data_IF_050932492982
#
_entry.id   IF_050932492982
#
_cell.length_a   1.000
_cell.length_b   1.000
_cell.length_c   1.000
_cell.angle_alpha   90.00
_cell.angle_beta   90.00
_cell.angle_gamma   90.00
#
_symmetry.space_group_name_H-M   'P 1'
#
loop_
_entity.id
_entity.type
_entity.pdbx_description
1 polymer ?
#
# COMPACT_ATOMS: atom_id res chain seq x y z
N UNK A 1 -33.71 -7.76 4.19
CA UNK A 1 -33.43 -6.73 3.99
C UNK A 1 -32.55 -5.78 5.25
N UNK A 2 -31.61 -5.13 5.42
CA UNK A 2 -30.76 -4.63 6.45
C UNK A 2 -31.67 -3.29 6.98
N UNK A 3 -31.97 -2.84 7.75
CA UNK A 3 -32.47 -1.89 8.00
C UNK A 3 -31.12 -0.03 8.12
N UNK A 4 -31.19 0.38 6.99
CA UNK A 4 -30.18 1.44 6.75
C UNK A 4 -30.04 2.77 7.51
N UNK A 5 -31.20 2.83 8.53
CA UNK A 5 -31.57 4.02 9.46
C UNK A 5 -30.81 3.94 10.69
N UNK A 6 -30.50 2.50 11.39
CA UNK A 6 -29.88 2.31 12.29
C UNK A 6 -28.03 2.20 12.07
N UNK A 7 -27.54 2.63 10.81
CA UNK A 7 -26.07 3.17 10.41
C UNK A 7 -25.90 4.54 10.86
N UNK A 8 -25.19 4.86 11.12
CA UNK A 8 -24.75 6.44 11.03
C UNK A 8 -24.68 7.28 10.15
N UNK A 9 -25.33 8.16 10.04
CA UNK A 9 -25.10 9.05 8.56
C UNK A 9 -23.38 9.71 8.94
N UNK A 10 -22.51 9.34 7.58
CA UNK A 10 -21.18 9.96 7.80
C UNK A 10 -20.88 10.04 6.44
N UNK A 11 -20.32 10.81 5.94
CA UNK A 11 -19.55 11.07 4.20
C UNK A 11 -17.93 11.08 4.46
N UNK A 12 -17.89 10.15 3.60
CA UNK A 12 -16.36 9.41 3.70
C UNK A 12 -16.01 9.94 1.76
N UNK A 13 -15.16 10.35 1.75
CA UNK A 13 -14.61 10.60 0.55
C UNK A 13 -13.26 9.81 0.46
N UNK A 14 -13.58 9.17 -0.85
CA UNK A 14 -12.32 8.46 -1.35
C UNK A 14 -11.83 8.96 -2.67
N UNK A 15 -10.53 9.87 -2.20
CA UNK A 15 -10.00 10.54 -3.34
C UNK A 15 -8.55 9.84 -4.22
N UNK A 16 -9.02 9.61 -5.28
CA UNK A 16 -8.00 8.63 -6.36
C UNK A 16 -7.28 9.66 -7.61
N UNK A 17 -6.09 9.07 -7.10
CA UNK A 17 -5.19 10.12 -8.57
C UNK A 17 -4.80 9.51 -9.51
N UNK A 18 -5.50 9.07 -10.52
CA UNK A 18 -5.58 8.28 -12.06
C UNK A 18 -4.88 8.04 -12.66
N UNK A 19 -3.59 7.24 -13.35
CA UNK A 19 -2.45 7.55 -13.68
C UNK A 19 -1.04 7.98 -13.04
N UNK A 20 -1.10 8.32 -11.61
CA UNK A 20 -0.47 8.94 -10.90
C UNK A 20 1.25 8.92 -11.15
N UNK A 21 1.43 7.57 -11.21
CA UNK A 21 2.86 7.82 -11.68
C UNK A 21 2.98 8.60 -12.69
N UNK A 22 2.54 8.07 -13.88
CA UNK A 22 2.87 8.59 -15.72
C UNK A 22 2.49 10.44 -15.27
N UNK A 23 1.49 10.89 -14.75
CA UNK A 23 0.99 12.25 -14.61
C UNK A 23 2.05 13.08 -13.80
N UNK A 24 2.17 12.44 -12.71
CA UNK A 24 3.68 13.28 -11.70
C UNK A 24 5.05 13.27 -12.39
N UNK A 25 5.13 12.56 -13.31
CA UNK A 25 6.48 12.56 -14.40
C UNK A 25 6.49 13.13 -15.61
N UNK A 26 4.80 13.40 -16.30
CA UNK A 26 4.89 14.90 -17.09
C UNK A 26 4.93 16.12 -15.91
N UNK A 27 3.95 15.97 -15.28
CA UNK A 27 3.93 17.71 -14.56
C UNK A 27 5.84 18.07 -14.06
N UNK A 28 6.17 17.07 -13.88
CA UNK A 28 7.61 17.63 -13.33
C UNK A 28 8.38 17.54 -14.23
N UNK A 29 8.43 17.06 -15.16
CA UNK A 29 9.26 17.58 -16.61
C UNK A 29 8.37 18.84 -17.34
N UNK A 30 7.34 19.61 -16.72
CA UNK A 30 6.72 20.80 -17.43
C UNK A 30 5.82 20.40 -18.96
N UNK A 31 5.47 19.44 -18.52
CA UNK A 31 4.77 18.90 -20.04
C UNK A 31 3.31 18.19 -19.70
N UNK A 32 2.07 18.43 -20.00
CA UNK A 32 1.18 18.36 -19.94
C UNK A 32 0.50 16.46 -20.04
N UNK A 33 0.20 15.92 -19.18
CA UNK A 33 -0.60 14.48 -19.24
C UNK A 33 -1.33 13.97 -19.95
N UNK A 34 -2.48 15.40 -20.16
CA UNK A 34 -3.57 15.15 -21.12
C UNK A 34 -3.06 15.51 -22.64
N UNK A 35 -2.04 15.94 -23.24
CA UNK A 35 -1.51 15.78 -24.05
C UNK A 35 -0.51 14.87 -24.50
N UNK A 36 0.15 14.46 -24.02
CA UNK A 36 1.71 13.81 -23.98
C UNK A 36 1.61 11.96 -23.47
N UNK A 37 2.28 11.26 -24.47
CA UNK A 37 2.45 9.78 -24.03
C UNK A 37 3.25 9.67 -23.29
N UNK A 38 3.27 8.80 -22.23
CA UNK A 38 4.21 8.75 -21.42
C UNK A 38 3.83 7.05 -20.47
N UNK A 39 5.04 6.46 -21.01
CA UNK A 39 4.63 5.09 -19.72
C UNK A 39 6.26 5.32 -18.63
N UNK A 40 5.45 5.24 -17.45
CA UNK A 40 6.57 4.77 -16.59
C UNK A 40 6.48 2.97 -16.47
N UNK A 41 8.19 2.52 -16.63
CA UNK A 41 7.97 0.89 -16.86
C UNK A 41 9.25 0.55 -15.91
N UNK A 42 9.16 -0.38 -15.25
CA UNK A 42 9.62 -1.01 -14.01
C UNK A 42 10.84 -1.17 -14.27
N UNK A 43 11.25 -1.19 -15.38
CA UNK A 43 12.94 -1.15 -16.04
C UNK A 43 13.18 -1.22 -17.54
N UNK A 44 13.73 -0.08 -18.19
CA UNK A 44 13.52 0.31 -19.04
C UNK A 44 14.68 -0.46 -20.04
N UNK A 45 15.43 -1.53 -19.15
CA UNK A 45 16.94 -2.14 -20.11
C UNK A 45 16.13 -3.13 -20.39
N UNK A 46 14.93 -3.99 -19.83
CA UNK A 46 14.75 -5.08 -19.94
C UNK A 46 13.54 -5.11 -21.04
N UNK A 47 13.41 -5.92 -21.94
CA UNK A 47 12.26 -5.95 -22.86
C UNK A 47 11.04 -6.47 -22.62
N UNK A 48 11.05 -7.62 -21.59
CA UNK A 48 9.93 -7.98 -20.74
C UNK A 48 9.30 -6.95 -19.60
N UNK A 49 9.83 -5.86 -19.10
CA UNK A 49 9.89 -5.13 -18.30
C UNK A 49 8.53 -4.33 -18.60
N UNK A 50 6.98 -4.13 -17.51
CA UNK A 50 6.23 -4.26 -17.11
C UNK A 50 5.84 -2.53 -17.15
N UNK A 51 4.41 -2.12 -17.84
CA UNK A 51 4.76 -0.30 -17.78
C UNK A 51 3.43 -0.51 -15.82
N UNK A 52 4.45 0.01 -15.36
CA UNK A 52 3.88 0.61 -14.13
C UNK A 52 1.94 1.87 -14.38
N UNK A 53 2.73 2.64 -15.01
CA UNK A 53 1.39 3.32 -15.20
C UNK A 53 1.45 4.23 -16.59
N UNK A 54 1.05 4.65 -17.59
CA UNK A 54 0.60 5.43 -18.53
C UNK A 54 -0.33 6.46 -18.39
N UNK A 55 0.01 7.19 -19.28
CA UNK A 55 -0.97 8.69 -19.61
C UNK A 55 -1.76 8.35 -20.56
N UNK A 56 -2.97 8.87 -20.42
CA UNK A 56 -4.51 8.56 -21.19
C UNK A 56 -3.76 8.47 -22.21
N UNK A 57 -3.22 9.46 -22.99
CA UNK A 57 -3.42 9.48 -24.74
C UNK A 57 -2.32 8.02 -24.88
N UNK A 58 -1.58 7.66 -23.98
CA UNK A 58 -1.15 6.18 -24.59
C UNK A 58 -1.79 4.92 -23.95
N UNK A 59 -2.80 5.20 -23.34
CA UNK A 59 -3.85 3.81 -22.97
C UNK A 59 -4.92 4.06 -24.21
N UNK A 60 -5.20 5.17 -25.00
CA UNK A 60 -5.53 5.14 -26.10
C UNK A 60 -5.19 3.98 -27.41
N UNK A 61 -3.78 4.50 -27.35
CA UNK A 61 -3.14 3.21 -28.39
C UNK A 61 -2.94 1.91 -27.75
N UNK A 62 -3.87 1.58 -26.66
CA UNK A 62 -3.97 -0.03 -25.80
C UNK A 62 -2.90 0.00 -25.56
N UNK A 63 -1.59 0.68 -24.75
CA UNK A 63 -0.79 0.72 -23.51
C UNK A 63 -1.22 0.51 -22.33
N UNK A 64 -1.46 -0.07 -21.38
CA UNK A 64 -1.85 0.33 -20.39
C UNK A 64 -0.78 -0.42 -19.29
N UNK A 65 -1.40 -0.22 -17.79
CA UNK A 65 -1.15 -0.86 -16.45
C UNK A 65 -0.72 -2.32 -16.70
N UNK A 66 0.27 -2.88 -17.16
CA UNK A 66 0.52 -4.68 -16.92
C UNK A 66 1.01 -4.61 -18.17
N UNK A 67 0.91 -4.06 -19.43
CA UNK A 67 1.49 -4.01 -20.90
C UNK A 67 2.79 -4.14 -20.86
N UNK A 68 3.64 -5.25 -21.66
CA UNK A 68 5.21 -5.14 -21.40
C UNK A 68 6.33 -4.09 -22.88
N UNK A 69 7.18 -3.50 -22.31
CA UNK A 69 8.22 -2.69 -23.03
C UNK A 69 8.14 -3.03 -24.67
N UNK A 70 8.01 -4.10 -24.87
CA UNK A 70 8.01 -4.62 -26.35
C UNK A 70 6.11 -3.84 -26.66
N UNK A 71 5.51 -4.09 -26.40
CA UNK A 71 4.56 -4.36 -26.58
C UNK A 71 4.07 -2.55 -27.51
N UNK A 72 5.16 -1.17 -26.54
CA UNK A 72 4.69 -0.11 -26.57
C UNK A 72 5.27 0.22 -28.27
N UNK A 73 4.39 1.05 -29.27
CA UNK A 73 4.91 1.43 -30.38
C UNK A 73 6.75 1.79 -30.52
N UNK A 74 7.40 1.81 -31.40
CA UNK A 74 8.75 2.57 -31.70
C UNK A 74 8.07 4.04 -32.25
N UNK A 75 8.07 4.72 -31.56
CA UNK A 75 8.03 6.42 -31.96
C UNK A 75 8.07 7.00 -31.28
N UNK A 76 8.69 8.29 -31.93
CA UNK A 76 9.31 9.48 -31.46
C UNK A 76 8.63 10.51 -30.25
N UNK A 77 7.42 10.22 -30.45
CA UNK A 77 6.09 10.78 -29.65
C UNK A 77 5.97 10.07 -28.43
N UNK A 78 6.72 9.06 -27.96
CA UNK A 78 6.06 8.12 -26.74
C UNK A 78 7.34 8.26 -25.66
N UNK A 79 7.29 8.63 -24.53
CA UNK A 79 8.38 9.12 -23.13
C UNK A 79 8.23 7.48 -22.84
N UNK A 80 9.60 7.15 -22.63
CA UNK A 80 9.26 6.08 -21.65
C UNK A 80 10.93 6.40 -20.71
N UNK A 81 10.37 6.05 -19.27
CA UNK A 81 11.07 6.60 -17.99
C UNK A 81 11.02 5.14 -17.11
N UNK A 82 11.90 5.38 -16.57
CA UNK A 82 12.18 4.55 -14.92
C UNK A 82 11.30 5.07 -13.79
N UNK A 83 10.98 4.29 -12.87
CA UNK A 83 10.06 5.15 -11.72
C UNK A 83 10.64 6.34 -11.24
N UNK A 84 10.17 7.33 -10.60
CA UNK A 84 11.29 8.09 -9.71
C UNK A 84 10.04 7.89 -8.66
N UNK A 85 10.77 7.27 -7.18
CA UNK A 85 9.74 6.91 -6.29
C UNK A 85 9.84 8.17 -5.26
N UNK A 86 10.72 8.95 -4.75
CA UNK A 86 11.25 10.00 -4.13
C UNK A 86 10.23 10.85 -4.85
N UNK A 87 9.86 11.44 -5.95
CA UNK A 87 9.23 12.58 -6.60
C UNK A 87 7.96 11.96 -6.49
N UNK A 88 7.12 10.99 -6.89
CA UNK A 88 6.31 10.39 -6.56
C UNK A 88 5.14 10.64 -4.95
N UNK A 89 6.82 10.07 -3.96
CA UNK A 89 6.25 10.32 -2.38
C UNK A 89 6.29 11.98 -2.47
N UNK A 90 6.93 12.85 -2.76
CA UNK A 90 6.70 14.12 -2.53
C UNK A 90 4.87 14.61 -2.87
N UNK A 91 5.05 14.35 -3.88
CA UNK A 91 3.57 14.80 -4.33
C UNK A 91 2.50 14.13 -3.41
N UNK A 92 2.92 13.03 -3.17
CA UNK A 92 1.28 12.42 -2.66
C UNK A 92 1.56 13.58 -0.74
N UNK A 93 2.65 13.54 -0.48
CA UNK A 93 3.37 14.31 0.84
C UNK A 93 1.97 16.18 0.48
N UNK A 94 2.30 16.52 -1.08
CA UNK A 94 1.85 17.97 -0.46
C UNK A 94 0.25 17.82 -1.11
N UNK A 95 -0.16 16.47 -1.49
CA UNK A 95 -1.96 16.32 -1.18
C UNK A 95 -1.95 16.10 -0.26
N UNK A 96 -1.57 15.12 0.90
CA UNK A 96 -1.54 14.74 2.12
C UNK A 96 -1.49 16.12 3.03
N UNK A 97 -0.76 16.91 2.92
CA UNK A 97 -0.57 18.66 3.24
C UNK A 97 -2.00 19.26 2.97
N UNK A 98 -2.43 19.48 1.29
CA UNK A 98 -3.73 19.98 1.40
C UNK A 98 -4.68 19.51 2.30
N UNK A 99 -4.95 18.09 2.37
CA UNK A 99 -6.13 17.46 3.25
C UNK A 99 -6.36 18.04 4.35
N UNK A 100 -4.75 18.19 5.10
CA UNK A 100 -4.57 18.39 6.55
C UNK A 100 -5.24 20.10 6.76
N UNK A 101 -5.00 20.66 5.29
CA UNK A 101 -5.81 22.45 6.17
C UNK A 101 -7.27 21.84 6.52
N UNK A 102 -7.63 21.02 6.09
CA UNK A 102 -9.24 20.78 5.83
C UNK A 102 -10.10 19.65 7.26
N UNK A 103 -9.11 18.73 7.50
CA UNK A 103 -9.58 17.45 8.69
C UNK A 103 -8.56 17.21 9.09
N UNK A 104 -8.64 16.50 10.23
CA UNK A 104 -7.64 15.87 11.60
C UNK A 104 -7.24 15.22 10.64
N UNK A 105 -6.02 14.72 11.33
CA UNK A 105 -4.86 13.85 10.55
C UNK A 105 -5.41 12.36 10.91
N UNK A 106 -5.96 12.06 12.14
CA UNK A 106 -7.08 10.96 12.82
C UNK A 106 -8.05 10.52 11.65
N UNK A 107 -8.20 11.67 10.76
CA UNK A 107 -9.68 11.15 9.69
C UNK A 107 -9.35 11.29 8.20
N UNK A 108 -7.88 11.07 8.21
CA UNK A 108 -7.24 10.87 6.62
C UNK A 108 -6.38 9.42 6.45
N UNK A 109 -6.88 8.47 5.70
CA UNK A 109 -6.60 7.50 6.10
C UNK A 109 -5.88 6.99 4.54
N UNK A 110 -4.62 7.34 4.25
CA UNK A 110 -3.94 6.79 2.89
C UNK A 110 -4.10 5.45 2.71
N UNK A 111 -4.80 4.75 1.61
CA UNK A 111 -5.19 3.69 1.13
C UNK A 111 -3.97 2.62 0.52
N UNK A 112 -3.61 3.72 -0.52
CA UNK A 112 -2.21 3.69 -1.50
C UNK A 112 -1.57 5.12 -1.92
N UNK A 113 -0.77 5.05 -2.59
CA UNK A 113 0.32 6.40 -2.78
C UNK A 113 -0.68 6.97 -3.43
N UNK A 114 -1.83 7.06 -4.28
CA UNK A 114 -2.54 7.16 -4.70
C UNK A 114 -4.03 7.15 -4.66
N UNK A 115 -4.31 7.11 -3.20
CA UNK A 115 -5.74 6.37 -2.71
C UNK A 115 -6.07 6.80 -1.56
N UNK A 116 -6.41 7.72 -1.10
CA UNK A 116 -6.92 7.93 0.19
C UNK A 116 -8.30 8.13 0.52
N UNK A 117 -9.02 7.72 1.81
CA UNK A 117 -9.87 7.91 2.39
C UNK A 117 -9.90 9.13 3.82
N UNK A 118 -11.19 9.66 3.21
CA UNK A 118 -11.30 11.12 4.41
C UNK A 118 -12.45 11.15 5.02
N UNK A 119 -12.74 11.14 6.34
CA UNK A 119 -13.68 11.11 6.76
C UNK A 119 -14.20 12.98 6.75
N UNK A 120 -15.21 13.49 6.31
CA UNK A 120 -15.64 14.58 6.60
C UNK A 120 -16.82 15.21 7.47
N UNK A 121 -17.34 14.10 7.58
CA UNK A 121 -18.66 13.81 8.08
C UNK A 121 -18.76 15.54 9.42
N UNK A 122 -18.14 15.63 10.49
CA UNK A 122 -17.81 16.76 10.80
C UNK A 122 -17.23 18.15 10.64
N UNK A 123 -17.18 18.04 9.33
CA UNK A 123 -15.79 19.23 8.53
C UNK A 123 -16.83 19.91 7.76
N UNK A 124 -17.36 19.56 6.40
CA UNK A 124 -17.87 20.03 5.58
C UNK A 124 -18.72 20.99 5.48
N UNK A 125 -19.90 21.26 6.51
CA UNK A 125 -20.35 22.20 7.00
C UNK A 125 -20.01 23.53 7.16
N UNK A 126 -18.55 23.50 7.72
CA UNK A 126 -18.14 24.63 8.06
C UNK A 126 -17.34 25.42 6.83
N UNK A 127 -17.75 24.57 6.00
CA UNK A 127 -17.32 25.88 4.12
C UNK A 127 -18.16 25.51 3.60
N UNK A 128 -19.32 24.28 3.28
CA UNK A 128 -19.98 24.33 2.12
C UNK A 128 -21.63 23.47 2.80
N UNK A 129 -22.78 23.56 1.99
CA UNK A 129 -23.85 22.95 2.49
C UNK A 129 -23.93 21.41 2.26
N UNK A 130 -22.95 21.59 1.29
CA UNK A 130 -23.04 19.92 0.26
C UNK A 130 -21.53 19.43 0.44
N UNK A 131 -21.52 17.58 0.45
CA UNK A 131 -20.50 17.32 1.09
C UNK A 131 -19.56 17.00 -0.11
N UNK A 132 -20.44 17.72 -2.06
CA UNK A 132 -20.38 17.29 -2.51
C UNK A 132 -19.64 18.70 -3.43
N UNK A 133 -20.15 19.72 -2.89
CA UNK A 133 -19.60 20.94 -3.00
C UNK A 133 -18.09 21.54 -1.60
N UNK A 134 -18.00 20.18 -1.20
CA UNK A 134 -16.60 20.27 0.13
C UNK A 134 -15.51 19.35 -0.86
N UNK A 135 -15.83 18.16 -1.73
CA UNK A 135 -14.70 17.26 -2.63
C UNK A 135 -14.49 17.91 -3.46
N UNK A 136 -15.17 18.80 -4.50
CA UNK A 136 -15.29 20.09 -5.19
C UNK A 136 -13.83 20.93 -5.11
N UNK A 137 -14.06 21.38 -3.82
CA UNK A 137 -13.32 22.80 -3.52
C UNK A 137 -11.97 21.93 -2.88
N UNK A 138 -11.79 20.68 -2.25
CA UNK A 138 -10.20 19.91 -1.95
C UNK A 138 -9.40 19.48 -3.23
N UNK A 139 -10.64 19.29 -4.77
CA UNK A 139 -10.62 18.24 -5.14
C UNK A 139 -9.60 20.00 -6.36
N UNK A 140 -10.35 20.77 -6.05
CA UNK A 140 -9.69 22.04 -7.26
C UNK A 140 -8.00 22.69 -6.19
N UNK A 141 -8.39 22.42 -4.92
CA UNK A 141 -7.00 23.14 -4.54
C UNK A 141 -5.76 21.66 -4.86
N UNK A 142 -5.91 20.77 -4.99
CA UNK A 142 -5.22 19.99 -5.07
C UNK A 142 -5.29 19.59 -6.57
N UNK A 143 -5.57 20.43 -7.95
CA UNK A 143 -5.00 20.50 -8.72
C UNK A 143 -4.61 21.59 -9.02
N UNK A 144 -4.54 22.99 -8.10
CA UNK A 144 -3.98 23.83 -8.02
C UNK A 144 -2.70 24.28 -7.53
N UNK A 145 -2.23 23.07 -6.48
CA UNK A 145 -1.05 22.73 -6.12
C UNK A 145 0.10 21.75 -6.19
N UNK A 146 -0.87 20.49 -7.14
CA UNK A 146 0.27 19.82 -7.92
C UNK A 146 0.18 19.65 -9.33
N UNK A 147 -0.61 20.29 -10.18
CA UNK A 147 -1.66 19.96 -11.57
C UNK A 147 -1.76 18.73 -11.95
N UNK A 148 -2.60 17.96 -11.21
CA UNK A 148 -3.17 16.77 -11.42
C UNK A 148 -4.47 16.33 -10.90
N UNK A 149 -4.92 15.92 -12.04
CA UNK A 149 -6.51 15.58 -11.60
C UNK A 149 -6.81 14.49 -10.53
N UNK A 150 -8.20 14.27 -9.94
CA UNK A 150 -8.26 13.43 -8.92
C UNK A 150 -10.00 13.12 -9.03
N UNK A 151 -10.11 12.09 -9.24
CA UNK A 151 -11.82 11.58 -8.85
C UNK A 151 -11.92 11.22 -7.45
N UNK A 152 -13.11 11.55 -7.10
CA UNK A 152 -13.55 11.46 -5.57
C UNK A 152 -15.19 10.64 -5.39
N UNK A 153 -15.27 9.71 -4.98
CA UNK A 153 -16.06 9.04 -4.72
C UNK A 153 -16.56 9.43 -3.27
N UNK A 154 -18.29 9.48 -3.08
CA UNK A 154 -18.33 10.17 -1.72
C UNK A 154 -19.39 8.74 -1.36
N UNK A 155 -19.73 8.59 0.22
CA UNK A 155 -20.40 7.48 0.43
C UNK A 155 -20.58 7.47 1.72
N UNK A 156 -21.24 6.94 2.55
CA UNK A 156 -21.51 6.58 4.20
C UNK A 156 -20.30 6.01 4.74
N UNK A 157 -19.48 5.27 4.00
CA UNK A 157 -18.89 4.03 4.32
C UNK A 157 -17.71 4.00 3.19
N UNK A 158 -16.47 3.42 3.58
CA UNK A 158 -15.28 3.33 2.63
C UNK A 158 -15.35 2.67 1.64
N UNK A 159 -16.54 1.78 1.66
CA UNK A 159 -16.33 0.76 0.51
C UNK A 159 -17.90 1.51 -0.15
N UNK A 160 -18.47 2.06 0.00
CA UNK A 160 -19.58 2.81 -0.62
C UNK A 160 -18.33 4.20 -1.38
N UNK A 161 -17.96 4.86 -0.46
CA UNK A 161 -17.16 6.09 -1.32
C UNK A 161 -16.37 5.21 -2.28
N UNK A 162 -15.65 4.29 -2.10
CA UNK A 162 -14.34 3.93 -3.07
C UNK A 162 -15.61 3.10 -4.14
N UNK A 163 -16.93 2.46 -4.38
CA UNK A 163 -17.62 1.99 -5.43
C UNK A 163 -18.25 3.80 -6.30
N UNK A 164 -18.46 4.42 -5.17
CA UNK A 164 -18.73 5.61 -5.52
C UNK A 164 -17.76 6.91 -6.81
N UNK A 165 -16.34 5.86 -6.65
CA UNK A 165 -15.34 6.89 -7.17
C UNK A 165 -14.99 5.76 -8.36
N UNK A 166 -15.04 4.21 -8.57
CA UNK A 166 -15.33 3.76 -9.64
C UNK A 166 -16.04 3.41 -10.25
N UNK A 167 -17.56 3.65 -10.22
CA UNK A 167 -18.58 3.75 -10.72
C UNK A 167 -19.44 5.21 -11.40
N UNK A 168 -19.53 5.91 -10.49
CA UNK A 168 -20.18 7.18 -10.67
C UNK A 168 -19.39 8.50 -10.83
N UNK A 169 -17.73 8.42 -10.66
CA UNK A 169 -17.05 9.90 -10.24
C UNK A 169 -16.44 10.13 -12.02
N UNK A 170 -16.61 8.60 -12.72
CA UNK A 170 -15.86 9.16 -14.45
C UNK A 170 -16.87 9.39 -14.98
N UNK A 171 -18.51 9.56 -14.98
CA UNK A 171 -19.79 9.55 -15.75
C UNK A 171 -19.88 11.30 -15.14
N UNK A 172 -19.17 11.79 -14.80
CA UNK A 172 -19.93 13.32 -14.37
C UNK A 172 -18.81 14.18 -14.64
N UNK A 173 -18.85 15.16 -15.24
CA UNK A 173 -17.90 16.61 -15.36
C UNK A 173 -16.83 17.04 -14.22
N UNK A 174 -17.62 16.78 -13.31
CA UNK A 174 -16.93 17.20 -12.25
C UNK A 174 -16.07 16.23 -11.60
N UNK A 175 -15.86 14.97 -12.17
CA UNK A 175 -14.96 14.01 -11.58
C UNK A 175 -15.26 13.61 -10.17
N UNK A 176 -16.61 14.02 -9.74
CA UNK A 176 -17.10 13.71 -8.38
C UNK A 176 -18.78 12.51 -8.51
N UNK A 177 -18.43 11.40 -8.01
CA UNK A 177 -19.25 10.39 -7.46
C UNK A 177 -20.14 10.40 -6.57
N UNK A 178 -21.27 9.72 -6.06
CA UNK A 178 -22.00 9.75 -5.19
C UNK A 178 -23.01 8.64 -4.59
N UNK A 179 -22.56 7.80 -3.81
CA UNK A 179 -23.50 6.92 -3.60
C UNK A 179 -24.07 7.10 -1.98
N UNK A 180 -25.21 6.82 -2.00
CA UNK A 180 -25.83 6.38 -0.62
C UNK A 180 -26.48 4.83 -0.65
N UNK A 181 -26.93 5.14 0.71
CA UNK A 181 -27.68 3.26 0.96
C UNK A 181 -28.81 3.34 0.54
N UNK A 182 -29.72 4.58 -0.26
CA UNK A 182 -31.12 4.28 -1.14
C UNK A 182 -30.21 3.89 -2.32
N UNK A 183 -29.28 3.75 -2.68
CA UNK A 183 -28.90 3.59 -4.07
C UNK A 183 -28.35 2.60 -4.44
N UNK A 184 -28.50 1.70 -3.20
CA UNK A 184 -27.62 0.05 -3.21
C UNK A 184 -29.05 -0.75 -4.57
N UNK A 185 -30.03 -0.56 -4.28
CA UNK A 185 -30.61 -1.52 -5.03
C UNK A 185 -30.66 -1.48 -6.66
N UNK A 186 -30.44 0.15 -7.19
CA UNK A 186 -30.50 0.25 -8.20
C UNK A 186 -29.20 0.93 -8.99
N UNK A 187 -27.79 0.76 -8.32
CA UNK A 187 -26.89 1.91 -8.15
C UNK A 187 -25.67 0.09 -8.35
N UNK A 188 -25.66 -0.54 -7.28
CA UNK A 188 -24.85 -1.46 -6.32
C UNK A 188 -24.90 -3.09 -7.07
N UNK A 189 -26.42 -3.02 -6.71
CA UNK A 189 -26.45 -4.61 -7.02
C UNK A 189 -26.95 -5.09 -8.26
N UNK A 190 -27.01 -4.17 -9.33
CA UNK A 190 -26.40 -4.27 -10.85
C UNK A 190 -24.74 -4.44 -11.35
N UNK A 191 -24.31 -4.14 -10.64
CA UNK A 191 -22.22 -4.58 -11.00
C UNK A 191 -22.35 -6.35 -10.98
N UNK A 192 -21.61 -6.06 -12.29
CA UNK A 192 -21.00 -7.16 -12.54
C UNK A 192 -19.63 -6.64 -13.70
N UNK A 193 -19.07 -7.56 -13.67
CA UNK A 193 -18.13 -8.62 -12.99
C UNK A 193 -17.92 -8.30 -11.74
N UNK A 194 -18.26 -9.19 -10.43
CA UNK A 194 -18.39 -9.45 -9.21
C UNK A 194 -16.73 -8.30 -8.79
N UNK A 195 -15.84 -8.90 -9.11
CA UNK A 195 -14.48 -8.14 -8.89
C UNK A 195 -14.13 -6.98 -9.26
N UNK A 196 -15.38 -6.45 -9.89
CA UNK A 196 -15.28 -4.97 -9.33
C UNK A 196 -15.56 -4.18 -8.06
N UNK A 197 -16.60 -5.28 -7.59
CA UNK A 197 -16.64 -4.93 -5.84
C UNK A 197 -15.57 -5.05 -5.07
N UNK A 198 -14.78 -3.78 -4.62
CA UNK A 198 -13.62 -3.92 -3.39
C UNK A 198 -13.84 -5.11 -2.01
N UNK A 199 -12.73 -5.69 -2.13
CA UNK A 199 -12.78 -7.37 -1.62
C UNK A 199 -13.17 -8.38 -2.12
N UNK A 200 -13.38 -8.43 -3.85
CA UNK A 200 -13.93 -9.85 -3.95
C UNK A 200 -12.73 -9.63 -5.35
N UNK A 201 -11.73 -11.02 -4.91
CA UNK A 201 -10.73 -10.84 -6.33
C UNK A 201 -10.98 -12.00 -7.76
N UNK A 202 -10.61 -11.87 -9.04
CA UNK A 202 -11.20 -12.92 -9.53
C UNK A 202 -10.72 -14.48 -9.75
N UNK A 203 -10.48 -14.92 -8.49
CA UNK A 203 -10.58 -15.92 -8.08
C UNK A 203 -11.68 -16.47 -7.34
N UNK A 204 -12.58 -15.56 -6.64
CA UNK A 204 -13.50 -16.24 -5.36
C UNK A 204 -14.69 -15.51 -6.90
N UNK A 205 -14.55 -14.45 -7.59
CA UNK A 205 -15.86 -14.05 -8.58
C UNK A 205 -15.91 -15.44 -9.16
N UNK A 206 -15.17 -16.27 -9.76
CA UNK A 206 -15.21 -17.54 -10.29
C UNK A 206 -15.58 -18.74 -9.39
N UNK A 207 -15.22 -19.05 -8.78
CA UNK A 207 -16.25 -20.01 -7.76
C UNK A 207 -17.59 -19.31 -6.74
N UNK A 208 -17.64 -18.18 -7.16
CA UNK A 208 -19.12 -17.35 -7.01
C UNK A 208 -20.05 -17.79 -8.03
N UNK A 209 -19.61 -17.46 -9.32
CA UNK A 209 -19.98 -17.46 -10.41
C UNK A 209 -20.45 -19.41 -10.76
N UNK A 210 -19.78 -20.18 -10.22
CA UNK A 210 -19.81 -21.65 -10.11
C UNK A 210 -21.22 -21.61 -9.68
N UNK A 211 -21.56 -20.74 -8.62
CA UNK A 211 -22.83 -20.82 -7.40
C UNK A 211 -23.88 -20.37 -8.46
N UNK A 212 -23.40 -19.61 -9.53
CA UNK A 212 -24.63 -18.98 -10.25
C UNK A 212 -24.90 -18.04 -10.03
N UNK A 213 -23.64 -17.13 -8.96
CA UNK A 213 -23.77 -15.80 -8.83
C UNK A 213 -22.91 -14.55 -9.50
N UNK A 214 -23.93 -13.78 -10.53
CA UNK A 214 -22.93 -13.39 -11.62
C UNK A 214 -22.93 -11.60 -11.49
N UNK A 215 -24.02 -10.88 -10.01
CA UNK A 215 -24.13 -9.83 -9.74
C UNK A 215 -24.15 -9.35 -8.56
N UNK A 216 -23.59 -8.23 -7.71
CA UNK A 216 -23.83 -7.82 -6.52
C UNK A 216 -25.10 -8.10 -6.10
N UNK A 217 -26.43 -8.14 -6.59
CA UNK A 217 -27.89 -8.36 -6.34
C UNK A 217 -28.01 -9.92 -6.31
N UNK A 218 -27.07 -10.80 -7.12
CA UNK A 218 -27.04 -12.33 -6.91
C UNK A 218 -26.94 -12.57 -5.46
N UNK A 219 -25.43 -12.08 -4.82
CA UNK A 219 -24.29 -12.55 -3.73
C UNK A 219 -25.28 -11.35 -2.67
N UNK A 220 -26.22 -10.28 -2.80
CA UNK A 220 -26.80 -9.43 -1.67
C UNK A 220 -28.00 -10.83 -1.44
N UNK A 221 -28.85 -11.19 -2.12
CA UNK A 221 -30.02 -12.44 -2.52
C UNK A 221 -30.08 -13.68 -2.00
N UNK A 222 -28.66 -14.14 -1.75
CA UNK A 222 -28.01 -15.47 -1.47
C UNK A 222 -27.89 -15.69 0.06
N UNK A 223 -28.83 -16.88 0.38
CA UNK A 223 -28.77 -17.17 1.92
C UNK A 223 -27.40 -17.04 2.54
N UNK A 224 -27.46 -16.03 4.01
CA UNK A 224 -25.89 -16.30 4.53
C UNK A 224 -25.41 -17.21 5.00
N UNK A 225 -26.75 -18.21 5.53
CA UNK A 225 -26.22 -18.76 5.88
C UNK A 225 -25.54 -20.16 5.22
N UNK A 226 -25.84 -20.07 3.87
CA UNK A 226 -25.18 -21.14 2.78
C UNK A 226 -23.76 -20.26 2.22
N UNK A 227 -23.76 -18.98 2.33
CA UNK A 227 -22.49 -18.26 2.24
C UNK A 227 -21.53 -18.56 3.21
N UNK A 228 -21.54 -18.86 4.61
CA UNK A 228 -20.98 -19.24 5.61
C UNK A 228 -20.17 -20.48 5.91
N UNK A 229 -21.40 -21.43 5.52
CA UNK A 229 -21.13 -22.73 5.18
C UNK A 229 -20.10 -23.39 4.11
N UNK A 230 -20.08 -22.32 3.07
CA UNK A 230 -19.12 -22.37 2.10
C UNK A 230 -17.89 -21.41 2.51
N UNK A 231 -18.06 -20.01 3.05
CA UNK A 231 -16.96 -19.30 2.79
C UNK A 231 -16.44 -18.96 4.48
N UNK A 232 -16.85 -19.69 5.41
CA UNK A 232 -16.88 -19.45 7.25
C UNK A 232 -17.18 -17.84 7.06
N UNK A 233 -16.74 -17.41 7.38
CA UNK A 233 -16.31 -15.61 8.47
C UNK A 233 -16.50 -14.80 6.80
N UNK A 234 -15.93 -15.40 5.96
CA UNK A 234 -15.77 -14.00 4.66
C UNK A 234 -17.01 -13.95 3.87
N UNK A 235 -18.11 -15.67 4.46
CA UNK A 235 -19.04 -15.58 3.63
C UNK A 235 -20.25 -14.45 4.08
N UNK A 236 -19.94 -14.30 5.46
CA UNK A 236 -20.72 -12.97 6.04
C UNK A 236 -20.24 -11.81 5.79
N UNK A 237 -19.08 -11.69 5.50
CA UNK A 237 -18.76 -10.38 5.26
C UNK A 237 -19.02 -10.05 3.80
N UNK A 238 -19.06 -11.05 2.32
CA UNK A 238 -19.69 -10.71 1.02
C UNK A 238 -20.87 -10.32 1.32
N UNK A 239 -22.34 -11.15 2.47
CA UNK A 239 -23.10 -10.86 2.32
C UNK A 239 -23.37 -8.91 2.98
N UNK A 240 -22.63 -8.56 3.94
CA UNK A 240 -22.38 -7.53 4.41
C UNK A 240 -22.23 -6.33 2.90
N UNK A 241 -20.88 -6.87 2.63
CA UNK A 241 -19.99 -5.54 1.38
C UNK A 241 -21.35 -5.42 0.05
N UNK A 242 -22.45 -6.72 -0.34
CA UNK A 242 -23.32 -6.90 -1.08
C UNK A 242 -24.26 -6.21 -0.77
N UNK A 243 -24.92 -5.60 0.35
CA UNK A 243 -25.70 -5.01 0.60
C UNK A 243 -24.10 -3.32 1.41
N UNK A 244 -23.60 -2.96 0.75
CA UNK A 244 -22.89 -1.95 1.23
C UNK A 244 -22.51 -1.47 2.18
N UNK A 245 -22.51 -2.53 3.00
CA UNK A 245 -22.06 -2.35 4.91
C UNK A 245 -20.86 -2.56 4.68
N UNK A 246 -19.98 -1.92 5.07
CA UNK A 246 -18.81 -1.71 5.55
C UNK A 246 -18.86 -1.96 7.35
N UNK A 247 -17.79 -2.96 7.64
CA UNK A 247 -17.58 -3.21 8.98
C UNK A 247 -16.10 -2.60 9.45
N UNK A 248 -15.86 -2.53 8.78
CA UNK A 248 -14.45 -1.59 8.98
C UNK A 248 -14.63 -0.35 9.80
N UNK A 249 -14.25 0.18 11.14
CA UNK A 249 -14.36 1.47 11.66
C UNK A 249 -12.98 2.25 11.37
N UNK A 250 -13.75 3.35 10.78
CA UNK A 250 -12.42 4.20 9.48
C UNK A 250 -11.38 4.86 10.62
N UNK A 251 -11.41 5.41 12.38
CA UNK A 251 -10.58 5.32 13.14
C UNK A 251 -9.43 3.98 13.91
N UNK A 252 -10.38 2.72 13.62
CA UNK A 252 -9.33 1.73 13.73
C UNK A 252 -8.57 1.36 12.92
N UNK A 253 -8.32 1.31 11.59
CA UNK A 253 -7.94 1.07 10.24
C UNK A 253 -6.50 1.58 9.99
N UNK A 254 -6.32 2.70 10.85
CA UNK A 254 -4.75 2.94 11.17
C UNK A 254 -3.73 1.74 11.25
N UNK A 255 -4.21 1.01 12.01
CA UNK A 255 -3.55 -0.66 11.62
C UNK A 255 -3.26 -1.37 10.25
N UNK A 256 -4.32 -0.56 9.01
CA UNK A 256 -4.18 -1.22 7.86
C UNK A 256 -3.10 -1.61 7.06
N UNK A 257 -2.21 -0.52 7.36
CA UNK A 257 -1.72 0.45 5.92
C UNK A 257 -0.61 0.72 6.62
N UNK A 258 0.41 0.01 7.30
CA UNK A 258 1.74 0.00 7.61
C UNK A 258 2.10 -1.41 6.45
N UNK A 259 2.21 -1.46 5.56
CA UNK A 259 2.64 -1.79 4.60
C UNK A 259 3.97 -3.04 5.57
N UNK A 260 3.79 -4.63 5.48
CA UNK A 260 4.87 -5.06 5.77
C UNK A 260 5.98 -5.14 5.08
N UNK A 261 6.78 -4.87 6.11
CA UNK A 261 8.50 -4.58 6.01
C UNK A 261 8.98 -5.64 5.63
N UNK A 262 9.15 -6.29 4.84
CA UNK A 262 9.67 -7.50 4.21
C UNK A 262 10.88 -7.59 3.74
N UNK A 263 11.97 -8.47 3.66
CA UNK A 263 12.98 -9.14 3.02
C UNK A 263 13.18 -10.59 2.48
N UNK A 264 13.08 -10.45 1.02
CA UNK A 264 13.18 -11.87 0.59
C UNK A 264 14.58 -12.04 -0.22
N UNK A 265 15.58 -13.43 0.47
CA UNK A 265 16.82 -13.30 -0.36
C UNK A 265 17.11 -14.32 -0.78
N UNK A 266 16.95 -14.67 -2.03
CA UNK A 266 17.06 -16.00 -2.55
C UNK A 266 19.16 -15.69 -2.93
N UNK A 267 19.40 -16.83 -2.36
CA UNK A 267 21.23 -16.88 -2.21
C UNK A 267 21.79 -17.74 -3.99
N UNK A 268 22.72 -16.45 -4.45
CA UNK A 268 23.43 -17.13 -5.33
C UNK A 268 24.08 -18.59 -5.27
N UNK A 269 24.83 -18.40 -3.81
CA UNK A 269 25.38 -19.86 -3.70
C UNK A 269 24.40 -20.33 -2.07
N UNK A 270 24.98 -21.37 -1.32
CA UNK A 270 24.44 -22.14 -0.74
C UNK A 270 25.31 -21.42 0.13
N UNK A 271 24.93 -21.27 1.83
CA UNK A 271 25.91 -20.17 2.01
C UNK A 271 25.43 -21.38 3.90
N UNK A 272 26.70 -21.68 4.63
CA UNK A 272 26.60 -22.52 6.06
C UNK A 272 26.17 -21.58 7.13
N UNK A 273 25.92 -22.73 7.75
CA UNK A 273 24.88 -21.83 9.48
C UNK A 273 25.81 -20.77 9.96
N UNK A 274 27.16 -20.95 10.16
CA UNK A 274 27.59 -19.98 10.56
C UNK A 274 27.89 -18.69 10.01
N UNK A 275 27.91 -18.60 8.67
CA UNK A 275 27.62 -17.35 7.47
C UNK A 275 26.09 -17.07 8.07
N UNK A 276 25.30 -17.35 8.40
CA UNK A 276 23.68 -17.18 8.51
C UNK A 276 23.58 -16.24 9.49
N UNK A 277 24.63 -15.85 10.10
CA UNK A 277 24.53 -14.37 11.58
C UNK A 277 24.74 -13.20 11.14
N UNK A 278 25.73 -13.20 10.24
CA UNK A 278 26.23 -12.08 9.52
C UNK A 278 24.99 -11.40 8.31
N UNK A 279 24.44 -12.23 7.40
CA UNK A 279 23.46 -12.47 6.89
C UNK A 279 21.93 -11.48 7.85
N UNK A 280 21.78 -12.58 8.27
CA UNK A 280 20.50 -12.40 9.01
C UNK A 280 20.55 -10.45 9.83
N UNK A 281 21.62 -10.58 9.96
CA UNK A 281 22.26 -8.93 10.96
C UNK A 281 22.00 -7.90 9.74
N UNK A 282 22.69 -8.25 8.55
CA UNK A 282 22.79 -7.36 7.29
C UNK A 282 21.25 -6.83 7.29
N UNK A 283 20.14 -7.89 6.58
CA UNK A 283 19.38 -8.21 6.80
C UNK A 283 18.41 -7.12 7.84
N UNK A 284 18.70 -7.54 8.32
CA UNK A 284 17.71 -6.85 10.14
C UNK A 284 18.20 -5.29 9.99
N UNK A 285 19.31 -5.06 9.74
CA UNK A 285 19.36 -3.65 9.67
C UNK A 285 19.26 -2.47 8.29
N UNK A 286 19.03 -3.47 7.52
CA UNK A 286 18.27 -2.56 6.71
C UNK A 286 16.98 -2.35 6.73
N UNK A 287 15.78 -3.90 7.19
CA UNK A 287 14.55 -3.87 7.76
C UNK A 287 14.24 -2.66 8.60
N UNK A 288 15.27 -2.64 9.70
CA UNK A 288 15.09 -1.42 10.72
C UNK A 288 15.41 0.20 10.33
N UNK A 289 16.70 0.07 9.53
CA UNK A 289 16.26 1.21 9.24
C UNK A 289 15.26 2.30 7.96
N UNK A 290 13.93 0.84 7.53
CA UNK A 290 13.24 1.55 7.12
C UNK A 290 12.05 1.60 8.18
N UNK A 291 12.07 0.73 9.09
CA UNK A 291 11.26 1.29 9.57
C UNK A 291 11.69 2.29 10.80
N UNK A 292 13.22 2.82 11.29
CA UNK A 292 13.35 3.93 11.85
C UNK A 292 13.01 5.60 10.67
N UNK A 293 13.13 5.00 9.38
CA UNK A 293 12.61 6.12 8.35
C UNK A 293 11.36 6.26 8.25
N UNK A 294 10.42 5.92 8.61
CA UNK A 294 9.15 5.28 8.88
C UNK A 294 7.95 6.03 10.17
N UNK A 295 9.50 6.34 11.11
CA UNK A 295 8.86 6.56 12.77
C UNK A 295 8.08 4.98 13.24
N UNK A 296 8.20 4.13 12.55
CA UNK A 296 7.79 2.81 13.00
C UNK A 296 7.97 1.50 14.02
N UNK A 297 7.29 1.54 14.85
CA UNK A 297 7.76 -0.14 15.76
C UNK A 297 7.27 -1.01 14.99
N UNK A 298 8.01 -2.25 15.03
CA UNK A 298 7.39 -3.58 14.80
C UNK A 298 7.01 -4.26 16.26
N UNK A 299 6.00 -5.01 16.06
CA UNK A 299 5.30 -5.97 17.15
C UNK A 299 5.85 -7.54 16.70
N UNK A 300 5.47 -7.80 15.40
CA UNK A 300 5.25 -9.25 15.23
C UNK A 300 6.94 -9.33 14.02
N UNK A 301 7.83 -10.32 14.28
CA UNK A 301 8.61 -10.51 13.80
C UNK A 301 8.49 -12.20 13.10
N UNK A 302 8.54 -12.34 12.05
CA UNK A 302 8.60 -13.72 11.06
C UNK A 302 9.96 -13.86 10.60
N UNK A 303 10.27 -15.14 10.38
CA UNK A 303 11.05 -15.63 9.83
C UNK A 303 10.83 -16.60 8.41
N UNK A 304 11.51 -17.36 7.83
CA UNK A 304 11.74 -18.44 7.30
C UNK A 304 13.30 -18.67 6.52
N UNK A 305 14.01 -19.78 7.02
CA UNK A 305 14.89 -20.45 6.08
C UNK A 305 14.67 -21.71 5.49
N UNK A 306 15.11 -21.22 4.27
CA UNK A 306 14.90 -22.53 3.57
C UNK A 306 16.70 -23.08 3.15
N UNK A 307 16.61 -24.74 3.52
CA UNK A 307 17.57 -25.79 3.58
C UNK A 307 17.03 -26.48 2.00
N UNK A 308 18.25 -27.66 1.49
CA UNK A 308 17.58 -28.42 0.31
C UNK A 308 16.53 -29.17 0.98
N UNK A 309 16.59 -29.25 2.21
CA UNK A 309 15.54 -30.70 2.94
C UNK A 309 14.05 -29.90 2.96
N UNK A 310 14.43 -28.89 3.84
CA UNK A 310 13.09 -28.42 4.43
C UNK A 310 13.01 -26.82 4.74
N UNK A 311 11.54 -26.00 4.61
CA UNK A 311 11.81 -24.58 4.96
C UNK A 311 11.19 -24.58 6.65
N UNK A 312 11.97 -24.08 7.47
CA UNK A 312 12.01 -23.39 8.68
C UNK A 312 11.22 -22.22 8.88
N UNK A 313 10.42 -22.14 9.00
CA UNK A 313 9.70 -20.55 9.57
C UNK A 313 9.07 -20.59 10.80
N UNK A 314 9.15 -19.30 11.13
CA UNK A 314 9.04 -19.42 12.87
C UNK A 314 8.47 -17.40 13.36
N UNK A 315 7.42 -17.11 13.63
CA UNK A 315 7.03 -15.63 13.88
C UNK A 315 6.83 -15.69 15.51
N UNK A 316 6.98 -14.25 16.25
CA UNK A 316 6.79 -13.83 17.41
C UNK A 316 6.48 -12.51 17.47
N UNK A 317 5.46 -12.50 18.40
CA UNK A 317 4.53 -11.11 18.46
C UNK A 317 5.39 -10.67 20.19
N UNK A 318 6.03 -9.71 19.81
CA UNK A 318 6.68 -8.61 21.32
C UNK A 318 5.13 -8.08 21.99
N UNK A 319 5.61 -7.77 23.13
CA UNK A 319 4.41 -7.51 23.98
C UNK A 319 4.75 -5.89 23.79
N UNK A 320 5.50 -5.20 23.48
CA UNK A 320 5.96 -4.12 22.91
C UNK A 320 6.44 -3.47 21.37
N UNK A 321 6.45 -3.00 20.88
CA UNK A 321 6.66 -2.73 19.98
C UNK A 321 8.51 -2.07 19.49
N UNK A 322 9.03 -2.75 18.71
CA UNK A 322 10.49 -1.84 18.51
C UNK A 322 11.11 -1.61 16.90
N UNK A 323 12.03 -0.94 17.05
CA UNK A 323 12.64 -0.64 15.53
C UNK A 323 13.86 -0.50 16.18
N UNK A 324 14.65 -1.35 17.17
CA UNK A 324 15.77 -1.44 17.21
C UNK A 324 16.60 -2.77 16.86
N UNK A 325 17.49 -2.66 16.44
CA UNK A 325 18.02 -4.01 15.26
C UNK A 325 18.47 -4.70 16.17
N UNK A 326 18.88 -5.03 16.79
CA UNK A 326 19.49 -5.86 17.84
C UNK A 326 18.44 -6.66 18.86
N UNK A 327 17.15 -6.29 19.07
CA UNK A 327 16.15 -6.97 19.63
C UNK A 327 15.60 -7.68 18.30
N UNK A 328 15.71 -7.29 17.13
CA UNK A 328 14.91 -7.71 15.68
C UNK A 328 15.79 -8.68 15.85
N UNK A 329 17.17 -8.56 16.12
CA UNK A 329 18.12 -9.84 15.29
C UNK A 329 18.14 -10.88 16.95
N UNK A 330 18.10 -10.17 17.74
CA UNK A 330 18.02 -11.57 19.44
C UNK A 330 17.44 -12.43 18.77
N UNK A 331 15.77 -11.72 18.93
CA UNK A 331 14.77 -12.83 18.49
C UNK A 331 14.96 -13.85 17.09
N UNK A 332 15.45 -13.17 16.18
CA UNK A 332 15.80 -14.25 14.84
C UNK A 332 17.10 -14.94 15.27
N UNK A 333 17.99 -14.82 15.62
CA UNK A 333 18.65 -15.41 15.70
C UNK A 333 18.70 -17.01 16.76
N UNK A 334 17.95 -16.61 18.05
CA UNK A 334 17.21 -17.54 19.00
C UNK A 334 16.53 -18.45 18.46
N UNK A 335 16.16 -18.06 17.33
CA UNK A 335 15.15 -19.21 16.75
C UNK A 335 15.94 -20.17 15.49
N UNK A 336 16.50 -19.81 14.90
CA UNK A 336 18.33 -19.89 14.06
C UNK A 336 18.94 -21.17 15.12
N UNK A 337 19.53 -20.90 16.04
CA UNK A 337 20.14 -21.48 16.98
C UNK A 337 19.17 -22.50 17.37
N UNK A 338 18.19 -22.67 17.56
CA UNK A 338 16.95 -23.63 18.15
C UNK A 338 16.57 -24.60 16.89
N UNK A 339 16.48 -24.05 15.89
CA UNK A 339 15.64 -25.09 14.46
C UNK A 339 16.42 -24.93 13.25
N UNK A 340 17.66 -24.34 13.51
CA UNK A 340 18.50 -24.84 12.08
C UNK A 340 19.16 -25.54 12.69
N UNK A 341 19.52 -26.76 11.54
CA UNK A 341 20.67 -27.77 11.76
C UNK A 341 22.55 -26.89 11.58
N UNK A 342 22.99 -27.08 12.30
CA UNK A 342 24.58 -26.30 12.07
C UNK A 342 25.23 -27.09 10.72
N UNK A 343 24.74 -28.40 10.16
CA UNK A 343 25.18 -29.15 9.03
C UNK A 343 24.58 -28.78 8.07
N UNK A 344 23.36 -27.84 7.61
CA UNK A 344 22.98 -27.97 6.50
C UNK A 344 23.15 -26.58 6.36
N UNK A 345 22.86 -26.72 4.78
CA UNK A 345 23.06 -25.40 3.88
C UNK A 345 21.69 -24.89 3.70
N UNK A 346 21.66 -23.48 3.59
CA UNK A 346 20.43 -22.59 2.96
C UNK A 346 20.33 -21.59 2.00
N UNK A 347 19.78 -21.37 1.34
CA UNK A 347 19.57 -21.21 -0.12
C UNK A 347 18.64 -20.31 -0.21
N UNK A 348 17.71 -19.71 0.86
CA UNK A 348 17.06 -18.70 0.63
C UNK A 348 16.71 -18.44 2.50
N UNK A 349 16.51 -16.65 2.78
CA UNK A 349 15.85 -16.11 3.80
C UNK A 349 14.92 -15.62 3.76
N UNK A 350 13.54 -15.28 4.09
CA UNK A 350 12.97 -14.19 4.77
C UNK A 350 12.86 -13.85 5.84
N UNK A 351 12.41 -12.50 5.66
CA UNK A 351 12.07 -12.00 7.21
C UNK A 351 11.11 -11.06 7.31
N UNK A 352 10.11 -11.12 7.85
CA UNK A 352 8.56 -10.59 8.02
C UNK A 352 8.23 -9.69 9.25
N UNK A 353 8.33 -7.81 8.66
CA UNK A 353 8.01 -7.70 9.67
C UNK A 353 6.46 -7.05 9.84
N UNK A 354 5.69 -7.52 11.01
CA UNK A 354 4.71 -7.03 10.65
C UNK A 354 3.72 -6.86 12.10
N UNK A 355 2.52 -5.93 12.07
CA UNK A 355 1.85 -5.48 12.95
C UNK A 355 2.79 -4.04 13.22
N UNK A 356 2.99 -3.08 12.34
CA UNK A 356 3.70 -1.97 12.71
C UNK A 356 2.46 -0.76 13.19
N UNK A 357 3.36 -0.24 14.44
CA UNK A 357 2.84 1.18 15.11
C UNK A 357 3.97 2.08 14.84
N UNK A 358 2.78 3.25 14.89
CA UNK A 358 3.45 4.60 14.82
C UNK A 358 4.49 4.59 16.36
N UNK A 359 5.34 4.86 16.55
CA UNK A 359 6.46 5.37 17.59
C UNK A 359 6.10 6.36 18.30
N UNK A 360 4.89 6.99 18.37
CA UNK A 360 4.17 7.91 19.15
C UNK A 360 3.59 7.05 20.95
N UNK A 361 3.55 6.00 20.62
CA UNK A 361 3.32 5.13 21.49
C UNK A 361 4.30 4.21 22.41
N UNK A 362 5.18 4.67 22.58
CA UNK A 362 6.38 4.00 23.71
C UNK A 362 5.30 4.41 25.33
N UNK A 363 4.92 3.11 25.46
CA UNK A 363 4.72 2.71 26.93
C UNK A 363 5.94 2.69 27.49
N UNK A 364 6.61 3.60 28.43
CA UNK A 364 7.66 3.53 29.15
C UNK A 364 7.27 2.66 30.59
N UNK A 365 8.06 1.27 30.23
CA UNK A 365 8.00 0.43 31.08
C UNK A 365 9.07 0.62 32.35
N UNK A 366 8.58 1.00 33.46
CA UNK A 366 9.52 1.40 34.69
C UNK A 366 10.23 0.56 34.86
N UNK A 367 10.32 -0.64 34.56
CA UNK A 367 11.13 -1.93 34.41
C UNK A 367 12.23 -2.56 33.46
N UNK A 368 12.07 -1.69 32.07
CA UNK A 368 13.21 -1.94 31.02
C UNK A 368 14.10 -1.00 31.75
N UNK A 369 15.48 -1.77 31.93
CA UNK A 369 16.85 -0.91 32.19
C UNK A 369 17.07 0.27 31.12
N UNK A 370 16.76 1.61 31.48
CA UNK A 370 16.23 3.00 30.46
C UNK A 370 18.31 2.47 29.82
N UNK A 371 19.17 2.20 30.56
CA UNK A 371 20.48 2.32 29.95
C UNK A 371 20.95 1.54 28.86
N UNK A 372 20.37 -0.13 29.19
CA UNK A 372 20.50 -0.89 28.09
C UNK A 372 20.23 -0.24 27.11
N UNK A 373 18.64 0.02 27.02
CA UNK A 373 18.01 0.71 26.05
C UNK A 373 18.36 2.04 24.74
N UNK A 374 19.19 3.02 26.13
CA UNK A 374 19.50 4.18 25.30
C UNK A 374 21.46 3.79 24.91
N UNK A 375 21.86 3.11 24.61
CA UNK A 375 23.18 2.10 24.81
C UNK A 375 22.36 1.47 23.61
N UNK A 376 21.80 0.54 23.24
CA UNK A 376 20.89 -0.11 22.23
C UNK A 376 21.02 0.61 21.44
N UNK A 377 20.11 1.78 21.39
CA UNK A 377 19.66 3.04 20.81
C UNK A 377 20.94 3.51 19.90
N UNK A 378 21.94 3.82 20.78
CA UNK A 378 22.58 4.72 20.33
C UNK A 378 23.61 3.98 19.28
N UNK A 379 24.01 2.47 19.39
CA UNK A 379 25.05 1.67 18.64
C UNK A 379 24.07 1.74 17.62
N UNK A 380 22.60 1.48 17.45
CA UNK A 380 22.09 1.50 15.72
C UNK A 380 22.17 2.64 15.40
N UNK A 381 21.85 4.01 16.16
CA UNK A 381 22.43 5.37 15.46
C UNK A 381 23.87 5.39 14.33
N UNK A 382 24.63 4.44 15.44
CA UNK A 382 26.00 4.59 14.63
C UNK A 382 26.17 3.36 13.64
N UNK A 383 25.40 2.53 13.57
CA UNK A 383 25.44 1.48 12.59
C UNK A 383 24.66 1.75 11.42
N UNK A 384 23.85 3.29 11.34
CA UNK A 384 23.39 3.42 10.43
C UNK A 384 24.34 5.06 9.96
N UNK A 385 24.78 5.54 10.88
CA UNK A 385 26.09 6.36 10.32
C UNK A 385 27.30 5.72 9.86
N UNK A 386 27.38 4.51 9.94
CA UNK A 386 28.74 3.64 9.71
C UNK A 386 28.07 2.98 8.07
N UNK A 387 27.02 2.36 7.89
CA UNK A 387 26.22 2.35 6.49
C UNK A 387 26.46 2.97 5.57
N UNK A 388 25.72 4.28 5.67
CA UNK A 388 25.87 5.61 5.03
C UNK A 388 27.24 6.04 4.47
N UNK A 389 28.44 5.63 4.98
CA UNK A 389 29.61 5.71 4.73
C UNK A 389 30.36 5.24 4.01
N UNK A 390 29.86 3.69 4.39
CA UNK A 390 29.99 2.92 3.37
C UNK A 390 29.76 2.55 2.10
N UNK A 391 28.68 3.19 1.93
CA UNK A 391 27.61 3.45 0.68
C UNK A 391 28.26 4.50 -0.47
N UNK A 392 28.77 5.62 0.48
CA UNK A 392 29.52 6.95 -0.08
C UNK A 392 30.79 6.13 -0.52
N UNK A 393 31.35 5.76 0.00
CA UNK A 393 33.07 5.34 -0.10
C UNK A 393 32.92 3.82 -1.26
N UNK A 394 31.87 2.90 -1.32
CA UNK A 394 31.96 2.69 -2.46
C UNK A 394 30.92 3.07 -3.82
N UNK A 395 30.66 4.40 -3.80
CA UNK A 395 30.27 4.54 -5.44
C UNK A 395 31.43 5.92 -5.75
N UNK A 396 32.37 6.05 -4.59
CA UNK A 396 33.45 7.05 -5.02
C UNK A 396 34.85 5.82 -5.72
N UNK A 397 34.23 4.91 -5.00
CA UNK A 397 35.88 3.47 -5.61
C UNK A 397 35.17 3.07 -7.18
N UNK A 398 33.56 2.88 -7.11
CA UNK A 398 33.20 3.17 -8.17
C UNK A 398 33.10 3.95 -9.46
N UNK A 399 33.63 5.20 -8.96
CA UNK A 399 33.63 6.67 -9.96
C UNK A 399 35.04 6.44 -10.38
N UNK A 400 36.12 5.89 -9.26
CA UNK A 400 37.91 5.98 -9.38
C UNK A 400 38.10 4.61 -10.44
N UNK A 401 37.29 3.76 -10.41
CA UNK A 401 37.48 2.06 -11.62
C UNK A 401 37.15 2.69 -12.56
N UNK A 402 36.55 3.79 -12.90
CA UNK A 402 35.80 4.44 -14.32
C UNK A 402 36.36 5.36 -14.69
N UNK A 403 37.49 5.99 -14.45
CA UNK A 403 38.35 7.25 -14.88
C UNK A 403 40.07 6.62 -15.17
N UNK A 404 40.12 5.25 -14.63
CA UNK A 404 41.43 4.33 -14.42
C UNK A 404 41.73 3.77 -15.83
N UNK A 405 40.04 3.20 -16.51
CA UNK A 405 40.43 2.61 -17.88
C UNK A 405 39.71 3.67 -19.00
N UNK A 406 40.63 5.22 -18.64
CA UNK A 406 40.12 5.66 -20.30
C UNK A 406 41.72 6.18 -20.90
#
# INVERSE_FOLDING_TARGET
>A
MYNYSDFQERYILCLSLHNFFANVSCVSKGINPNENKLAVISDTKRQGAIVISATEPLQELGIKTGSRLFEIPHRNDIFIINPNMKQYINYANTIYKVLLNYVHADDIQQHRVNEIFIDVTDYYKQYCDKPSEFAARIRAEIEQETQLNCHIGIGPNMLLSKLALDTESYQHDQSIGLLNYSDIMDKVWPIHPLHKVWGINNRLEKELNELGLYTVGDLARYPVNKLTQLYGTMGKELNLISNGIDTNIFRETHSIYNPDIKCEVAFEKQYQYYEMKEIILQQVERLTKQLRSRNLLVKTIAFSLKSNANTISKSYTLKDGTNITMDIFRVIWSFTEQLCDKHEQYSALNISLTQLVPERARELNLFIDTFERERDEALALLANEQSDNNTYRRQDESRQNLVDHR
#
